data_IF_697274722944
#
_entry.id   IF_697274722944
#
_cell.length_a   1.000
_cell.length_b   1.000
_cell.length_c   1.000
_cell.angle_alpha   90.00
_cell.angle_beta   90.00
_cell.angle_gamma   90.00
#
_symmetry.space_group_name_H-M   'P 1'
#
loop_
_entity.id
_entity.type
_entity.pdbx_description
1 polymer ?
#
# COMPACT_ATOMS: atom_id res chain seq x y z
N UNK A 1 5.77 2.57 -11.28
CA UNK A 1 5.55 4.05 -10.30
C UNK A 1 4.80 3.83 -8.71
N UNK A 2 4.30 2.67 -8.86
CA UNK A 2 3.04 2.34 -7.55
C UNK A 2 3.91 2.01 -5.66
N UNK A 3 5.54 1.83 -6.37
CA UNK A 3 6.42 1.15 -5.60
C UNK A 3 6.51 2.18 -4.65
N UNK A 4 6.97 3.22 -5.62
CA UNK A 4 7.53 4.60 -4.88
C UNK A 4 6.64 5.21 -4.38
N UNK A 5 5.18 5.32 -4.72
CA UNK A 5 3.99 5.67 -4.10
C UNK A 5 4.15 5.39 -2.60
N UNK A 6 4.16 3.55 -2.29
CA UNK A 6 4.38 2.78 -0.95
C UNK A 6 5.48 3.47 -0.01
N UNK A 7 6.55 3.34 -0.52
CA UNK A 7 7.76 3.38 -0.12
C UNK A 7 7.52 5.16 0.59
N UNK A 8 6.74 6.12 -0.19
CA UNK A 8 6.82 7.45 0.35
C UNK A 8 6.10 7.31 1.33
N UNK A 9 4.94 6.68 1.60
CA UNK A 9 3.69 6.12 2.17
C UNK A 9 4.53 5.78 3.72
N UNK A 10 5.28 4.45 3.65
CA UNK A 10 5.92 4.55 4.61
C UNK A 10 6.89 5.33 5.70
N UNK A 11 7.76 6.18 4.29
CA UNK A 11 8.59 7.14 4.94
C UNK A 11 7.82 8.42 5.76
N UNK A 12 6.54 8.95 5.40
CA UNK A 12 5.81 10.02 6.07
C UNK A 12 4.72 9.30 7.05
N UNK A 13 4.65 8.34 7.14
CA UNK A 13 4.19 7.99 8.22
C UNK A 13 5.36 7.58 9.38
N UNK A 14 6.06 6.90 8.88
CA UNK A 14 7.20 6.99 10.27
C UNK A 14 7.77 8.33 10.84
N UNK A 15 7.31 8.92 9.65
CA UNK A 15 8.24 10.88 10.03
C UNK A 15 6.94 10.94 11.39
N UNK A 16 5.63 10.80 10.70
CA UNK A 16 4.45 11.35 11.23
C UNK A 16 4.27 10.59 12.43
N UNK A 17 4.70 9.73 12.82
CA UNK A 17 3.88 8.76 13.89
C UNK A 17 5.09 8.14 14.72
N UNK A 18 6.40 8.33 14.61
CA UNK A 18 7.24 7.69 15.46
C UNK A 18 7.06 8.61 16.50
N UNK A 19 7.81 9.85 16.11
CA UNK A 19 8.15 10.90 17.38
C UNK A 19 6.50 11.34 17.91
N UNK A 20 5.89 10.91 17.58
CA UNK A 20 4.40 11.40 18.27
C UNK A 20 4.01 10.64 19.40
N UNK A 21 3.52 11.49 20.29
CA UNK A 21 2.87 11.23 21.83
C UNK A 21 1.70 9.94 21.56
N UNK A 22 1.25 8.72 21.80
CA UNK A 22 -0.03 7.62 21.72
C UNK A 22 -1.15 8.00 20.89
N UNK A 23 -0.90 7.75 19.60
CA UNK A 23 -1.68 8.14 19.36
C UNK A 23 -2.73 7.08 19.12
N UNK A 24 -4.38 6.71 18.94
CA UNK A 24 -5.13 6.04 19.10
C UNK A 24 -5.91 5.22 17.49
N UNK A 25 -5.76 4.15 17.92
CA UNK A 25 -6.65 3.41 16.17
C UNK A 25 -7.25 4.22 15.43
N UNK A 26 -8.40 4.18 16.24
CA UNK A 26 -9.36 5.00 15.79
C UNK A 26 -8.99 6.70 15.10
N UNK A 27 -8.20 7.51 16.00
CA UNK A 27 -7.82 8.77 15.14
C UNK A 27 -6.57 8.33 13.79
N UNK A 28 -5.70 7.22 13.99
CA UNK A 28 -5.04 7.24 12.81
C UNK A 28 -5.51 6.89 11.80
N UNK A 29 -6.59 5.29 12.12
CA UNK A 29 -8.14 5.43 10.82
C UNK A 29 -8.65 6.25 10.24
N UNK A 30 -8.60 7.43 10.81
CA UNK A 30 -9.49 8.34 10.94
C UNK A 30 -9.08 9.45 9.57
N UNK A 31 -8.04 9.73 10.34
CA UNK A 31 -6.91 10.49 9.35
C UNK A 31 -6.47 10.22 8.19
N UNK A 32 -6.33 8.68 7.96
CA UNK A 32 -5.87 7.83 6.21
C UNK A 32 -6.90 7.72 5.62
N UNK A 33 -8.75 7.30 6.39
CA UNK A 33 -9.74 7.45 5.34
C UNK A 33 -10.00 8.88 5.14
N UNK A 34 -10.14 9.69 5.36
CA UNK A 34 -10.77 11.33 5.60
C UNK A 34 -9.56 11.41 4.33
N UNK A 35 -8.58 11.07 4.16
CA UNK A 35 -7.75 11.34 2.74
C UNK A 35 -8.03 10.76 1.69
N UNK A 36 -8.45 9.44 1.42
CA UNK A 36 -7.80 9.20 0.59
C UNK A 36 -9.83 8.57 0.05
N UNK A 37 -10.94 8.29 1.32
CA UNK A 37 -11.75 8.17 1.15
C UNK A 37 -12.74 9.01 0.24
N UNK A 38 -13.05 10.54 0.14
CA UNK A 38 -13.93 11.00 -0.52
C UNK A 38 -13.58 10.97 -2.14
N UNK A 39 -11.95 11.19 -2.68
CA UNK A 39 -11.89 11.19 -4.09
C UNK A 39 -12.00 9.62 -4.30
N UNK A 40 -11.85 8.91 -3.77
CA UNK A 40 -12.19 7.33 -4.27
C UNK A 40 -13.94 7.27 -4.21
N UNK A 41 -14.78 7.65 -3.39
CA UNK A 41 -16.19 7.62 -3.09
C UNK A 41 -16.47 8.39 -4.85
N UNK A 42 -16.28 9.07 -4.58
CA UNK A 42 -16.65 10.31 -6.23
C UNK A 42 -16.27 9.83 -7.36
N UNK A 43 -14.90 8.78 -7.56
CA UNK A 43 -14.60 8.42 -8.60
C UNK A 43 -15.10 7.04 -8.55
N UNK A 44 -15.71 6.47 -7.89
CA UNK A 44 -16.43 5.18 -7.53
C UNK A 44 -17.38 5.06 -8.41
N UNK A 45 -18.23 6.25 -7.89
CA UNK A 45 -19.67 6.43 -8.20
C UNK A 45 -20.02 7.26 -9.58
N UNK A 46 -18.93 7.79 -10.25
CA UNK A 46 -18.79 8.65 -11.52
C UNK A 46 -18.31 7.18 -12.67
N UNK A 47 -17.74 6.13 -11.77
CA UNK A 47 -17.71 4.77 -12.86
C UNK A 47 -19.10 3.89 -12.91
N UNK A 48 -19.82 4.20 -11.49
CA UNK A 48 -20.73 3.28 -11.89
C UNK A 48 -21.85 3.98 -12.52
N UNK A 49 -22.27 5.32 -13.16
CA UNK A 49 -23.19 6.01 -13.61
C UNK A 49 -22.25 5.77 -14.93
N UNK A 50 -21.06 5.14 -15.57
CA UNK A 50 -20.73 5.37 -16.45
C UNK A 50 -20.83 4.04 -17.22
N UNK A 51 -20.87 2.78 -16.73
CA UNK A 51 -20.83 1.70 -16.72
C UNK A 51 -22.86 1.14 -16.63
N UNK A 52 -23.34 1.91 -16.14
CA UNK A 52 -24.69 2.12 -15.81
C UNK A 52 -25.11 2.15 -17.44
N UNK A 53 -24.73 3.36 -17.48
CA UNK A 53 -25.36 4.34 -19.51
C UNK A 53 -24.21 3.10 -20.24
N UNK A 54 -23.21 2.83 -19.98
CA UNK A 54 -22.89 2.09 -21.23
C UNK A 54 -23.76 0.58 -21.39
N UNK A 55 -23.74 -0.26 -20.28
CA UNK A 55 -24.71 -1.68 -20.05
C UNK A 55 -26.34 -0.80 -20.71
N UNK A 56 -26.74 -0.31 -20.57
CA UNK A 56 -27.91 0.24 -21.47
C UNK A 56 -28.12 0.79 -22.98
N UNK A 57 -26.87 1.17 -23.50
CA UNK A 57 -26.76 2.00 -24.64
C UNK A 57 -26.42 0.98 -25.24
N UNK A 58 -25.22 -0.06 -25.10
CA UNK A 58 -24.17 -1.27 -26.02
C UNK A 58 -24.47 -2.28 -25.26
N UNK A 59 -25.10 -2.83 -24.21
CA UNK A 59 -25.49 -4.13 -23.46
C UNK A 59 -23.88 -5.04 -23.17
N UNK A 60 -22.77 -3.85 -23.14
CA UNK A 60 -21.39 -4.29 -22.83
C UNK A 60 -21.01 -3.72 -21.45
N UNK A 61 -20.39 -4.18 -20.13
CA UNK A 61 -19.51 -2.92 -19.56
C UNK A 61 -18.28 -2.67 -20.73
N UNK A 62 -17.70 -0.98 -20.01
CA UNK A 62 -16.83 -0.84 -21.38
C UNK A 62 -15.08 -0.60 -20.28
N UNK A 63 -15.71 -0.94 -18.86
CA UNK A 63 -14.47 -0.87 -17.94
C UNK A 63 -14.59 -1.82 -17.54
N UNK A 64 -13.41 -3.21 -17.77
CA UNK A 64 -13.99 -4.66 -16.79
C UNK A 64 -15.07 -5.37 -17.03
N UNK A 65 -14.97 -6.57 -17.38
CA UNK A 65 -16.26 -7.23 -17.40
C UNK A 65 -16.93 -7.61 -16.32
N UNK A 66 -16.75 -7.23 -15.19
CA UNK A 66 -17.22 -7.96 -13.55
C UNK A 66 -17.71 -6.74 -12.87
N UNK A 67 -18.90 -6.26 -12.87
CA UNK A 67 -19.40 -4.58 -12.28
C UNK A 67 -20.84 -5.31 -11.79
N UNK A 68 -20.64 -6.22 -10.98
CA UNK A 68 -21.56 -6.86 -9.82
C UNK A 68 -22.04 -5.84 -8.61
N UNK A 69 -22.69 -6.26 -8.02
CA UNK A 69 -23.15 -5.98 -6.64
C UNK A 69 -22.05 -6.31 -5.77
N UNK A 70 -21.54 -7.36 -5.80
CA UNK A 70 -20.35 -7.88 -4.82
C UNK A 70 -19.36 -6.69 -5.01
N UNK A 71 -18.61 -6.95 -6.12
CA UNK A 71 -17.66 -6.09 -6.87
C UNK A 71 -18.05 -4.41 -6.01
N UNK A 72 -19.10 -4.06 -6.70
CA UNK A 72 -19.01 -2.67 -5.85
C UNK A 72 -18.68 -2.11 -4.51
N UNK A 73 -19.34 -3.29 -3.22
CA UNK A 73 -19.18 -3.30 -2.12
C UNK A 73 -18.12 -3.47 -1.83
N UNK A 74 -17.21 -4.90 -2.27
CA UNK A 74 -15.70 -4.89 -2.32
C UNK A 74 -14.70 -3.38 -2.42
N UNK A 75 -15.04 -2.62 -3.78
CA UNK A 75 -14.64 -1.39 -4.08
C UNK A 75 -15.02 -0.56 -2.58
N UNK A 76 -15.93 -0.45 -2.85
CA UNK A 76 -16.62 1.05 -1.68
C UNK A 76 -15.77 0.99 -0.32
N UNK A 77 -15.19 -0.54 -0.04
CA UNK A 77 -14.86 -0.83 1.08
C UNK A 77 -13.33 -0.99 1.21
N UNK A 78 -12.64 -0.47 0.66
CA UNK A 78 -11.04 -1.01 -0.24
C UNK A 78 -10.93 -2.07 -0.13
N UNK A 79 -11.46 -3.62 0.08
CA UNK A 79 -11.39 -4.56 0.43
C UNK A 79 -10.83 -5.74 -1.26
N UNK A 80 -11.05 -4.40 -2.29
CA UNK A 80 -10.90 -5.64 -3.93
C UNK A 80 -9.48 -5.78 -4.32
N UNK A 81 -8.92 -5.93 -3.22
CA UNK A 81 -7.15 -6.52 -3.50
C UNK A 81 -6.96 -7.21 -2.13
N UNK A 82 -7.55 -7.73 -1.81
CA UNK A 82 -7.44 -8.31 -0.11
C UNK A 82 -7.44 -9.86 -0.52
N UNK A 83 -6.55 -10.72 -1.25
CA UNK A 83 -6.91 -11.82 -1.66
C UNK A 83 -7.73 -12.38 -2.15
N UNK A 84 -8.66 -13.70 -1.97
CA UNK A 84 -9.91 -13.98 -2.37
C UNK A 84 -10.90 -13.29 -2.18
N UNK A 85 -10.94 -12.08 -1.45
CA UNK A 85 -11.90 -11.34 -1.60
C UNK A 85 -12.29 -10.25 -2.67
N UNK A 86 -11.31 -10.21 -3.67
CA UNK A 86 -10.86 -9.36 -4.46
C UNK A 86 -11.18 -10.58 -5.51
N UNK A 87 -12.13 -11.02 -6.96
CA UNK A 87 -11.98 -11.73 -7.67
C UNK A 87 -12.08 -10.78 -9.11
N UNK A 88 -10.69 -9.95 -8.78
CA UNK A 88 -10.45 -9.53 -10.34
C UNK A 88 -10.31 -7.99 -10.44
N UNK A 89 -10.04 -7.38 -11.52
CA UNK A 89 -10.90 -5.47 -11.58
C UNK A 89 -11.45 -5.46 -11.79
N UNK A 90 -12.94 -4.36 -11.15
CA UNK A 90 -13.81 -4.38 -10.99
C UNK A 90 -13.90 -2.62 -11.13
N UNK A 91 -14.98 -1.90 -11.74
CA UNK A 91 -15.27 -0.64 -11.53
C UNK A 91 -14.04 0.58 -11.39
N UNK A 92 -13.30 1.04 -10.50
CA UNK A 92 -12.40 1.99 -9.87
C UNK A 92 -10.67 1.05 -9.67
N UNK A 93 -10.49 0.17 -11.14
CA UNK A 93 -9.51 -0.81 -10.66
C UNK A 93 -7.90 -0.10 -10.22
N UNK A 94 -7.72 1.21 -10.81
CA UNK A 94 -6.37 1.72 -10.30
C UNK A 94 -6.60 1.99 -9.06
N UNK A 95 -7.53 2.01 -8.10
CA UNK A 95 -7.60 1.82 -6.43
C UNK A 95 -6.90 0.82 -5.80
N UNK A 96 -7.10 -0.29 -6.57
CA UNK A 96 -6.15 -1.72 -6.40
C UNK A 96 -4.75 -1.26 -5.24
N UNK A 97 -4.08 -0.45 -5.64
CA UNK A 97 -3.04 -0.29 -4.62
C UNK A 97 -3.22 0.11 -3.72
N UNK A 98 -4.16 1.32 -3.75
CA UNK A 98 -4.54 1.94 -2.13
C UNK A 98 -5.49 1.10 -1.41
N UNK A 99 -6.10 0.05 -2.00
CA UNK A 99 -6.47 -1.19 -1.13
C UNK A 99 -5.70 -2.39 -0.34
N UNK A 100 -4.73 -2.67 -0.59
CA UNK A 100 -3.80 -3.45 -0.15
C UNK A 100 -2.92 -2.13 0.72
N UNK A 101 -2.67 -0.99 0.29
CA UNK A 101 -1.78 -0.06 1.22
C UNK A 101 -2.72 0.14 2.56
N UNK A 102 -4.13 0.11 2.89
CA UNK A 102 -5.07 0.19 4.23
C UNK A 102 -4.74 -1.13 4.85
N UNK A 103 -4.70 -2.13 4.23
CA UNK A 103 -4.62 -3.28 4.76
C UNK A 103 -2.67 -3.56 5.77
N UNK A 104 -1.64 -2.59 4.84
CA UNK A 104 0.29 -2.38 5.29
C UNK A 104 -0.55 -1.36 6.40
N UNK A 105 -1.10 -0.14 6.36
CA UNK A 105 -1.26 0.68 7.34
C UNK A 105 -1.61 -0.03 9.05
N UNK A 106 -3.10 -0.50 8.86
CA UNK A 106 -2.82 -1.58 10.06
C UNK A 106 -1.89 -2.38 11.02
N UNK A 107 -0.95 -2.99 10.05
CA UNK A 107 0.16 -3.54 9.99
C UNK A 107 1.21 -2.65 10.93
N UNK A 108 1.71 -1.23 9.64
CA UNK A 108 2.19 -0.33 10.44
C UNK A 108 1.52 0.32 11.92
N UNK A 109 0.58 0.32 12.31
CA UNK A 109 0.17 0.47 13.46
C UNK A 109 0.34 -0.19 14.24
N UNK A 110 0.18 -1.48 14.23
CA UNK A 110 0.26 -2.95 15.12
C UNK A 110 2.18 -2.77 15.83
N UNK A 111 2.60 -2.34 14.60
CA UNK A 111 4.32 -2.20 14.68
C UNK A 111 4.53 -0.90 15.68
N UNK A 112 4.39 0.13 15.66
CA UNK A 112 3.86 1.66 15.81
C UNK A 112 4.75 1.55 17.18
N UNK A 113 3.90 0.67 18.15
CA UNK A 113 4.95 0.35 20.12
C UNK A 113 6.28 -0.04 19.31
N UNK A 114 6.55 -0.47 18.84
CA UNK A 114 7.62 -1.19 18.99
C UNK A 114 9.03 -0.29 17.70
N UNK A 115 8.63 0.58 17.04
CA UNK A 115 9.12 1.55 15.93
C UNK A 115 9.14 2.49 16.90
N UNK A 116 8.92 3.13 17.78
CA UNK A 116 9.17 4.08 18.69
C UNK A 116 9.72 4.17 20.17
N UNK A 117 10.49 2.65 19.99
CA UNK A 117 11.51 2.24 20.60
C UNK A 117 12.63 1.90 20.35
N UNK A 118 12.77 2.61 18.90
CA UNK A 118 13.88 2.24 17.81
C UNK A 118 14.31 1.10 17.48
N UNK A 119 13.43 -0.30 18.01
CA UNK A 119 13.05 -1.73 17.21
C UNK A 119 12.97 -1.64 15.37
N UNK A 120 14.33 -1.46 15.11
CA UNK A 120 14.43 -1.21 13.77
C UNK A 120 14.40 -2.22 13.05
N UNK A 121 15.06 -3.34 13.79
CA UNK A 121 15.29 -4.74 13.22
C UNK A 121 14.53 -5.79 13.04
N UNK A 122 12.81 -5.05 13.66
CA UNK A 122 11.48 -5.86 12.71
C UNK A 122 11.66 -5.48 11.35
N UNK A 123 11.02 -4.14 11.09
CA UNK A 123 10.66 -3.42 9.89
C UNK A 123 11.82 -4.42 8.81
N UNK A 124 12.85 -4.00 9.11
CA UNK A 124 14.23 -4.81 8.30
C UNK A 124 14.29 -6.91 8.22
N UNK A 125 13.91 -7.05 9.51
CA UNK A 125 13.50 -8.25 9.35
C UNK A 125 12.32 -8.98 8.35
N UNK A 126 11.34 -8.30 8.23
CA UNK A 126 10.43 -8.41 7.46
C UNK A 126 10.11 -8.21 6.55
N UNK A 127 11.16 -7.15 5.90
CA UNK A 127 11.39 -6.25 4.45
C UNK A 127 12.16 -7.76 3.28
N UNK A 128 13.59 -8.44 4.73
CA UNK A 128 14.22 -9.36 4.27
C UNK A 128 13.38 -10.50 3.93
N UNK A 129 12.65 -11.27 4.72
CA UNK A 129 11.80 -12.24 4.76
C UNK A 129 10.62 -12.34 3.66
N UNK A 130 10.12 -10.73 3.50
CA UNK A 130 9.07 -10.69 2.16
C UNK A 130 9.84 -10.94 0.81
N UNK A 131 11.33 -9.89 0.78
CA UNK A 131 12.07 -10.38 -0.46
C UNK A 131 12.14 -12.10 -0.42
N UNK A 132 12.82 -12.90 0.58
CA UNK A 132 12.81 -14.04 0.26
C UNK A 132 11.81 -14.73 -0.43
N UNK A 133 10.25 -14.40 0.06
CA UNK A 133 8.96 -14.87 0.00
C UNK A 133 8.51 -14.68 -1.78
N UNK A 134 8.75 -13.29 -1.87
CA UNK A 134 8.69 -13.29 -3.72
C UNK A 134 9.32 -13.83 -4.27
N UNK A 135 10.94 -13.69 -3.89
CA UNK A 135 11.88 -14.92 -4.93
C UNK A 135 11.68 -16.13 -4.93
N UNK A 136 11.05 -16.95 -3.85
CA UNK A 136 10.70 -18.46 -4.36
C UNK A 136 9.27 -18.61 -4.62
N UNK A 137 8.63 -17.66 -4.53
CA UNK A 137 6.75 -17.65 -5.41
C UNK A 137 6.73 -16.74 -6.65
N UNK A 138 7.39 -16.53 -7.62
CA UNK A 138 7.47 -16.15 -8.85
C UNK A 138 6.26 -15.78 -9.83
N UNK A 139 5.07 -16.96 -9.11
CA UNK A 139 3.79 -16.47 -10.02
C UNK A 139 3.20 -15.55 -9.01
N UNK A 140 2.87 -14.66 -10.48
CA UNK A 140 1.68 -13.57 -10.04
C UNK A 140 0.50 -13.99 -9.55
N UNK A 141 0.25 -13.66 -8.19
CA UNK A 141 -0.92 -14.41 -7.65
C UNK A 141 -1.42 -12.88 -6.57
N UNK A 142 -2.64 -12.80 -6.98
CA UNK A 142 -3.33 -11.72 -5.98
C UNK A 142 -2.50 -11.18 -4.49
N UNK A 143 -1.90 -12.39 -4.03
CA UNK A 143 -1.13 -12.19 -2.81
C UNK A 143 0.08 -11.68 -2.93
N UNK A 144 1.03 -12.00 -4.21
CA UNK A 144 1.89 -10.92 -4.18
C UNK A 144 1.40 -9.29 -3.88
N UNK A 145 1.09 -8.83 -4.92
CA UNK A 145 0.39 -6.85 -4.34
C UNK A 145 0.77 -6.68 -3.10
N UNK A 146 0.33 -7.29 -2.02
CA UNK A 146 0.35 -7.23 -0.87
C UNK A 146 1.65 -7.55 -0.31
N UNK A 147 2.31 -8.45 -0.55
CA UNK A 147 3.66 -8.64 -0.06
C UNK A 147 4.79 -7.52 -0.69
N UNK A 148 4.68 -7.17 -1.85
CA UNK A 148 5.18 -6.07 -2.91
C UNK A 148 5.29 -4.75 -2.14
N UNK A 149 3.81 -4.48 -1.81
CA UNK A 149 3.26 -3.30 -0.93
C UNK A 149 3.98 -3.47 0.54
N UNK A 150 3.70 -4.32 1.30
CA UNK A 150 4.49 -4.19 2.38
C UNK A 150 5.87 -3.79 2.46
N UNK A 151 6.36 -4.46 1.71
CA UNK A 151 7.80 -4.54 1.22
C UNK A 151 8.83 -2.73 1.24
N UNK A 152 7.54 -2.27 0.20
CA UNK A 152 8.40 -0.85 0.19
C UNK A 152 7.86 -0.02 0.91
N UNK A 153 6.66 -0.26 1.52
CA UNK A 153 6.40 0.42 2.41
C UNK A 153 7.20 0.36 3.83
N UNK A 154 7.85 -0.96 3.88
CA UNK A 154 9.29 -1.30 5.01
C UNK A 154 10.44 -0.46 4.93
N UNK A 155 10.45 -0.51 3.40
CA UNK A 155 11.84 0.07 2.81
C UNK A 155 11.48 1.46 3.43
N UNK A 156 10.64 2.26 2.95
CA UNK A 156 10.13 3.59 3.37
C UNK A 156 10.23 3.72 4.70
N UNK A 157 10.01 2.93 5.71
CA UNK A 157 10.30 3.40 7.09
C UNK A 157 11.58 2.44 7.57
N UNK A 158 12.05 1.74 6.93
CA UNK A 158 13.40 1.26 6.99
C UNK A 158 14.65 3.30 6.67
N UNK A 159 14.48 3.63 5.56
CA UNK A 159 14.56 5.11 5.35
C UNK A 159 14.88 6.07 6.27
N UNK A 160 13.21 6.01 6.95
CA UNK A 160 13.35 7.11 8.16
C UNK A 160 14.17 6.96 8.73
N UNK A 161 14.12 5.96 9.42
CA UNK A 161 15.15 5.41 10.68
C UNK A 161 16.87 5.82 10.68
N UNK A 162 17.20 5.85 9.08
CA UNK A 162 18.53 5.57 8.66
C UNK A 162 18.77 6.98 8.14
N UNK A 163 17.74 8.16 7.75
CA UNK A 163 18.28 9.68 7.13
C UNK A 163 18.22 10.18 9.11
N UNK A 164 17.01 9.63 10.22
CA UNK A 164 16.72 10.38 11.22
C UNK A 164 17.90 9.59 12.51
N UNK A 165 18.99 8.94 12.85
CA UNK A 165 19.75 7.92 13.40
C UNK A 165 21.07 8.65 13.14
N UNK A 166 21.16 8.74 12.19
CA UNK A 166 22.81 8.26 11.88
C UNK A 166 23.08 9.60 10.97
N UNK A 167 24.90 9.57 11.36
CA UNK A 167 25.46 10.32 11.23
C UNK A 167 25.42 11.02 9.56
N UNK A 168 25.72 12.39 9.51
CA UNK A 168 25.70 13.17 8.31
C UNK A 168 26.27 12.37 7.27
N UNK A 169 27.48 11.76 6.84
CA UNK A 169 28.03 10.56 6.16
C UNK A 169 27.57 9.28 6.16
N UNK A 170 26.98 8.60 7.08
CA UNK A 170 26.49 7.72 6.89
C UNK A 170 25.03 7.53 6.39
N UNK A 171 24.31 8.64 6.60
CA UNK A 171 23.00 8.81 5.88
C UNK A 171 22.69 8.60 4.37
N UNK A 172 24.09 9.33 4.19
CA UNK A 172 24.34 9.76 2.51
C UNK A 172 24.48 8.06 1.77
N UNK A 173 25.54 7.30 2.57
CA UNK A 173 25.62 5.66 2.17
C UNK A 173 24.50 4.98 2.30
N UNK A 174 23.90 5.37 3.27
CA UNK A 174 22.94 4.17 3.71
C UNK A 174 21.92 4.81 2.58
N UNK A 175 21.25 5.81 2.47
CA UNK A 175 20.23 6.15 1.63
C UNK A 175 20.45 5.83 0.05
N UNK A 176 22.12 5.69 -0.36
CA UNK A 176 22.56 5.06 -1.88
C UNK A 176 22.17 3.64 -1.82
N UNK A 177 22.49 3.01 -0.63
CA UNK A 177 22.51 1.60 -0.59
C UNK A 177 21.13 0.84 -0.74
N UNK A 178 20.17 1.77 0.69
CA UNK A 178 18.77 1.76 0.02
C UNK A 178 17.92 1.63 -1.36
N UNK A 179 18.50 3.11 -2.41
CA UNK A 179 17.87 2.93 -3.35
C UNK A 179 18.92 1.85 -4.16
N UNK A 180 19.54 1.47 -4.39
CA UNK A 180 20.43 0.86 -4.79
C UNK A 180 19.68 -0.65 -4.64
N UNK A 181 19.64 -1.19 -3.63
CA UNK A 181 18.34 -2.19 -3.22
C UNK A 181 17.23 -2.12 -4.13
N UNK A 182 16.39 -0.98 -3.71
CA UNK A 182 15.05 -0.25 -4.27
C UNK A 182 15.01 -0.70 -5.92
N UNK A 183 15.92 -0.39 -6.28
CA UNK A 183 16.21 -0.59 -8.12
C UNK A 183 16.85 -1.50 -8.38
N UNK A 184 17.55 -2.76 -7.66
CA UNK A 184 17.78 -3.79 -7.98
C UNK A 184 16.68 -4.98 -7.37
N UNK A 185 15.93 -4.30 -6.74
CA UNK A 185 14.41 -5.60 -6.36
C UNK A 185 13.50 -4.72 -7.25
N UNK A 186 12.85 -4.27 -7.94
CA UNK A 186 12.23 -3.38 -9.64
C UNK A 186 12.84 -4.08 -10.19
N UNK A 187 11.95 -5.51 -10.47
CA UNK A 187 12.07 -5.89 -12.23
C UNK A 187 11.83 -4.99 -12.23
N UNK A 188 13.01 -5.05 -14.25
CA UNK A 188 12.60 -4.43 -15.27
C UNK A 188 11.59 -4.98 -15.69
N UNK A 189 10.47 -4.61 -15.68
CA UNK A 189 9.00 -4.66 -16.53
C UNK A 189 9.05 -4.61 -17.82
#
# INVERSE_FOLDING_TARGET
AVQIFWCISGLILAHTYINQKKTGLAKFSLARFSRLYPLHLLTLLVVVVIQFVSMKSFGTYQIYGTNDLYHFFTNLFFVQSWGKLGDGFSFNAPTWSVSVEILVYFIFFALLAGLRRGRITVPVALLIGMWFLIKKHPTINEDIFFFQCLMYFLAGVSIYFAVSFSRPITKFATLIVLVAIISYLIPAF
#
